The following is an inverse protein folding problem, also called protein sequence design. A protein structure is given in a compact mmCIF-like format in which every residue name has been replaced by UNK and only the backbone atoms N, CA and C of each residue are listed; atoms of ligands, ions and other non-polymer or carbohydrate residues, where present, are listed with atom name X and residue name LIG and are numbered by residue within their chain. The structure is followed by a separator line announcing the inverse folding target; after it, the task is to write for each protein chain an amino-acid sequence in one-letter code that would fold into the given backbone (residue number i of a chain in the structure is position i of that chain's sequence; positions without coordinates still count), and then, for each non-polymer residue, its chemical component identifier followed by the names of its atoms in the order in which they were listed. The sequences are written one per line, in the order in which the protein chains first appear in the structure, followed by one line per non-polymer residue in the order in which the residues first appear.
data_IF_156967047144
#
_entry.id   IF_156967047144
#
_cell.length_a   1.000
_cell.length_b   1.000
_cell.length_c   1.000
_cell.angle_alpha   90.00
_cell.angle_beta   90.00
_cell.angle_gamma   90.00
#
_symmetry.space_group_name_H-M   'P 1'
#
loop_
_entity.id
_entity.type
_entity.pdbx_description
1 polymer ?
#
# COMPACT_ATOMS: atom_id res chain seq x y z
N UNK A 1 -8.50 3.09 -20.53
CA UNK A 1 -8.02 1.19 -21.13
C UNK A 1 -8.43 0.67 -19.99
N UNK A 2 -8.44 -0.13 -20.39
CA UNK A 2 -8.69 -1.67 -19.25
C UNK A 2 -7.23 -2.03 -18.60
N UNK A 3 -7.05 -2.52 -17.26
CA UNK A 3 -5.87 -3.02 -17.50
C UNK A 3 -5.33 -4.43 -18.19
N UNK A 4 -5.93 -5.37 -18.71
CA UNK A 4 -5.46 -6.01 -19.54
C UNK A 4 -5.20 -5.58 -21.10
N UNK A 5 -5.43 -4.53 -21.36
CA UNK A 5 -4.44 -3.66 -22.64
C UNK A 5 -3.55 -3.06 -22.29
N UNK A 6 -3.06 -3.04 -21.15
CA UNK A 6 -1.68 -1.90 -21.15
C UNK A 6 -0.72 -2.95 -19.95
N UNK A 7 -1.42 -4.54 -19.87
CA UNK A 7 -0.86 -5.32 -19.35
C UNK A 7 0.45 -6.21 -20.75
N UNK A 8 1.71 -5.81 -20.07
CA UNK A 8 2.43 -7.00 -20.88
C UNK A 8 2.90 -8.22 -20.33
N UNK A 9 2.55 -8.43 -18.99
CA UNK A 9 2.27 -9.58 -18.19
C UNK A 9 1.55 -9.56 -17.24
N UNK A 10 0.41 -10.06 -16.43
CA UNK A 10 0.10 -10.69 -15.31
C UNK A 10 -0.14 -11.92 -14.90
N UNK A 11 0.16 -12.04 -13.50
CA UNK A 11 0.23 -13.23 -12.79
C UNK A 11 -0.26 -13.34 -12.03
N UNK A 12 -0.69 -14.71 -11.09
CA UNK A 12 -0.48 -15.19 -9.41
C UNK A 12 0.73 -15.22 -9.13
N UNK A 13 0.77 -14.77 -7.40
CA UNK A 13 2.30 -14.72 -6.82
C UNK A 13 2.62 -16.49 -6.27
N UNK A 14 3.56 -16.64 -6.03
CA UNK A 14 3.92 -18.17 -5.27
C UNK A 14 3.19 -18.35 -4.25
N UNK A 15 2.87 -19.25 -3.88
CA UNK A 15 2.40 -19.64 -2.57
C UNK A 15 3.42 -19.70 -1.26
N UNK A 16 3.72 -18.75 -0.68
CA UNK A 16 4.89 -18.72 0.26
C UNK A 16 3.95 -18.83 1.69
N UNK A 17 4.17 -20.18 2.51
CA UNK A 17 3.80 -21.07 3.76
C UNK A 17 4.38 -19.89 4.79
N UNK A 18 3.89 -19.86 5.73
CA UNK A 18 3.62 -18.76 7.08
C UNK A 18 5.40 -19.22 7.32
N UNK A 19 6.14 -20.55 7.36
CA UNK A 19 6.95 -20.96 8.46
C UNK A 19 8.39 -20.77 7.31
N UNK A 20 8.10 -19.92 5.95
CA UNK A 20 9.12 -19.94 4.48
C UNK A 20 9.53 -18.56 4.88
N UNK A 21 8.83 -18.08 6.05
CA UNK A 21 9.43 -16.46 6.22
C UNK A 21 10.89 -16.41 6.71
N UNK A 22 11.44 -15.48 6.63
CA UNK A 22 12.95 -15.45 6.86
C UNK A 22 13.35 -14.10 7.78
N UNK A 23 14.39 -13.79 8.55
CA UNK A 23 14.60 -12.25 8.87
C UNK A 23 15.35 -11.89 7.75
N UNK A 24 16.38 -12.63 7.02
CA UNK A 24 16.97 -12.60 5.86
C UNK A 24 16.91 -13.37 4.45
N UNK A 25 17.16 -13.23 3.51
CA UNK A 25 16.97 -13.20 2.35
C UNK A 25 16.36 -12.61 1.29
N UNK A 26 15.76 -13.26 0.16
CA UNK A 26 15.56 -12.99 -0.90
C UNK A 26 13.85 -11.70 -0.32
N UNK A 27 13.76 -10.83 -0.95
CA UNK A 27 12.91 -9.70 -0.47
C UNK A 27 11.27 -10.31 -0.68
N UNK A 28 10.36 -10.32 -0.38
CA UNK A 28 8.89 -10.39 -0.55
C UNK A 28 7.85 -9.94 -0.16
N UNK A 29 6.80 -9.73 -0.37
CA UNK A 29 5.67 -9.47 0.00
C UNK A 29 4.17 -10.24 0.06
N UNK A 30 4.05 -10.05 1.03
CA UNK A 30 2.47 -10.89 1.91
C UNK A 30 1.73 -9.98 1.56
N UNK A 31 0.30 -10.55 0.80
CA UNK A 31 -0.56 -9.91 0.84
C UNK A 31 -1.36 -8.37 1.93
N UNK A 32 -0.91 -9.21 3.62
CA UNK A 32 -1.63 -8.64 4.68
C UNK A 32 -0.78 -6.97 4.30
N UNK A 33 0.68 -7.24 4.08
CA UNK A 33 1.06 -6.03 4.01
C UNK A 33 0.97 -5.01 3.15
N UNK A 34 -0.14 -5.08 1.69
CA UNK A 34 -0.49 -4.41 1.35
C UNK A 34 -1.51 -3.31 1.82
N UNK A 35 -2.23 -4.25 2.80
CA UNK A 35 -3.37 -3.90 3.29
C UNK A 35 -2.53 -2.74 5.00
N UNK A 36 -2.10 -3.24 5.40
CA UNK A 36 -1.55 -2.78 6.45
C UNK A 36 0.05 -2.15 6.85
N UNK A 37 0.68 -1.89 5.39
CA UNK A 37 2.26 -1.45 5.81
C UNK A 37 2.74 -0.46 4.64
N UNK A 38 2.23 -0.97 3.22
CA UNK A 38 2.17 -0.16 2.80
C UNK A 38 1.24 0.76 1.64
N UNK A 39 2.13 1.96 1.11
CA UNK A 39 1.35 2.78 0.75
C UNK A 39 0.82 2.84 -0.67
N UNK A 40 0.27 3.98 -1.42
CA UNK A 40 0.24 3.48 -2.65
C UNK A 40 1.52 3.17 -3.72
N UNK A 41 2.55 3.17 -3.22
CA UNK A 41 4.24 2.85 -3.32
C UNK A 41 5.07 2.68 -2.29
N UNK A 42 5.89 1.40 -2.74
CA UNK A 42 6.87 1.65 -1.79
C UNK A 42 7.95 0.71 -2.41
N UNK A 43 9.27 1.22 -1.39
CA UNK A 43 10.62 1.01 -2.15
C UNK A 43 11.73 -0.43 -1.35
N UNK A 44 10.70 -0.74 -0.31
CA UNK A 44 11.74 -1.44 0.23
C UNK A 44 10.36 -2.95 0.73
N UNK A 45 10.72 -4.05 0.60
CA UNK A 45 10.36 -5.34 1.23
C UNK A 45 10.30 -5.01 3.11
N UNK A 46 9.62 -5.80 3.55
CA UNK A 46 9.48 -5.57 5.19
C UNK A 46 9.57 -7.20 5.41
N UNK A 47 9.52 -8.21 4.45
CA UNK A 47 9.42 -9.72 4.65
C UNK A 47 10.65 -10.48 3.52
N UNK A 48 10.81 -11.31 4.46
CA UNK A 48 11.96 -11.93 3.58
C UNK A 48 11.88 -13.02 3.30
N UNK A 49 12.24 -14.11 2.15
CA UNK A 49 12.26 -16.11 2.27
C UNK A 49 13.38 -16.27 2.17
N UNK A 50 13.61 -17.56 2.07
CA UNK A 50 14.57 -18.38 1.44
C UNK A 50 14.33 -18.40 -0.27
N UNK A 51 15.22 -18.33 -1.04
CA UNK A 51 14.55 -18.55 -2.66
C UNK A 51 14.46 -19.86 -2.79
N UNK A 52 15.31 -20.58 -2.00
CA UNK A 52 15.52 -22.27 -2.62
C UNK A 52 14.26 -22.86 -2.19
N UNK A 53 13.62 -22.35 -0.78
CA UNK A 53 12.10 -23.28 -0.34
C UNK A 53 11.26 -22.93 -1.25
N UNK A 54 11.26 -21.96 -2.01
CA UNK A 54 9.87 -21.80 -3.10
C UNK A 54 9.78 -22.19 -4.77
N UNK A 55 9.19 -23.19 -4.80
CA UNK A 55 9.35 -24.27 -5.51
C UNK A 55 8.65 -23.80 -7.12
N UNK A 56 7.67 -22.46 -7.21
CA UNK A 56 7.31 -21.56 -7.90
C UNK A 56 7.28 -20.69 -7.77
N UNK A 57 8.40 -19.76 -8.35
CA UNK A 57 9.00 -18.29 -7.91
C UNK A 57 8.47 -17.59 -8.93
N UNK A 58 7.57 -16.26 -8.23
CA UNK A 58 6.74 -15.23 -8.88
C UNK A 58 7.14 -13.97 -8.32
N UNK A 59 8.43 -13.32 -9.22
CA UNK A 59 9.21 -11.88 -9.45
C UNK A 59 8.09 -11.24 -9.84
N UNK A 60 8.63 -10.05 -8.89
CA UNK A 60 8.26 -8.45 -9.40
C UNK A 60 9.62 -8.04 -9.16
N UNK A 61 9.56 -6.64 -9.87
CA UNK A 61 10.55 -5.53 -9.70
C UNK A 61 10.21 -4.16 -9.83
N UNK A 62 10.79 -3.14 -9.93
CA UNK A 62 10.61 -2.18 -10.27
C UNK A 62 9.96 -1.47 -11.72
N UNK A 63 8.71 -1.23 -11.46
CA UNK A 63 7.14 -0.68 -12.13
C UNK A 63 6.33 -1.43 -12.26
N UNK A 64 6.49 -2.44 -11.25
CA UNK A 64 5.46 -3.55 -11.30
C UNK A 64 4.47 -2.88 -10.27
N UNK A 65 2.72 -3.40 -10.67
CA UNK A 65 1.76 -3.13 -9.37
C UNK A 65 1.55 -4.17 -8.83
N UNK A 66 1.28 -4.12 -7.46
CA UNK A 66 0.46 -5.19 -6.71
C UNK A 66 -0.50 -5.35 -6.18
N UNK A 67 -1.54 -6.68 -6.47
CA UNK A 67 -2.58 -6.57 -6.30
C UNK A 67 -3.08 -7.25 -4.90
N UNK A 68 -3.33 -7.19 -3.48
CA UNK A 68 -3.92 -8.07 -2.83
C UNK A 68 -5.13 -8.64 -3.03
N UNK A 69 -5.27 -9.82 -4.18
CA UNK A 69 -6.51 -10.66 -3.94
C UNK A 69 -7.11 -11.19 -3.18
N UNK A 70 -6.62 -11.46 -1.95
CA UNK A 70 -7.63 -11.85 -0.65
C UNK A 70 -7.86 -10.57 0.32
N UNK A 71 -9.20 -10.06 1.14
CA UNK A 71 -9.20 -9.05 2.29
C UNK A 71 -10.53 -9.59 2.80
N UNK A 72 -10.79 -9.00 3.76
CA UNK A 72 -11.71 -9.04 4.78
C UNK A 72 -13.09 -8.33 4.61
N UNK A 73 -12.92 -7.12 3.51
CA UNK A 73 -13.76 -6.01 3.65
C UNK A 73 -14.07 -6.20 1.71
N UNK A 74 -15.17 -6.05 0.86
CA UNK A 74 -15.50 -5.74 0.32
C UNK A 74 -15.58 -4.54 -0.44
N UNK A 75 -15.07 -3.50 0.33
CA UNK A 75 -14.85 -2.01 0.22
C UNK A 75 -13.44 -1.73 0.04
N UNK A 76 -12.34 -2.63 0.55
CA UNK A 76 -10.64 -2.66 0.36
C UNK A 76 -10.27 -3.80 -0.76
N UNK A 77 -11.38 -4.62 -1.08
CA UNK A 77 -10.65 -5.50 -1.73
C UNK A 77 -10.12 -5.33 -3.40
N UNK A 78 -8.92 -6.00 -3.30
CA UNK A 78 -8.02 -5.66 -4.67
C UNK A 78 -6.79 -4.58 -4.44
N UNK A 79 -7.12 -4.49 -3.23
CA UNK A 79 -5.86 -2.98 -2.75
C UNK A 79 -5.07 -3.44 -3.41
N UNK A 80 -4.24 -1.82 -4.21
CA UNK A 80 -3.30 -2.29 -4.84
C UNK A 80 -2.03 -1.13 -4.78
N UNK A 81 -0.74 -1.29 -4.88
CA UNK A 81 0.26 -0.21 -4.83
C UNK A 81 1.53 -0.71 -5.74
N UNK A 82 2.19 0.47 -6.41
CA UNK A 82 3.66 0.39 -7.12
C UNK A 82 4.77 -0.40 -6.13
N UNK A 83 5.50 -1.20 -6.61
CA UNK A 83 7.00 -1.11 -6.61
C UNK A 83 7.88 -0.04 -7.19
N UNK A 84 8.59 0.71 -6.73
CA UNK A 84 9.51 1.41 -7.42
C UNK A 84 10.90 0.72 -6.20
N UNK A 85 11.42 -0.37 -5.78
CA UNK A 85 12.70 -0.37 -5.12
C UNK A 85 13.50 -0.85 -6.42
N UNK A 86 14.66 -1.34 -6.36
CA UNK A 86 15.71 -1.45 -7.08
C UNK A 86 15.66 -3.08 -7.25
N UNK A 87 15.47 -4.15 -5.93
CA UNK A 87 15.51 -5.04 -6.03
C UNK A 87 14.28 -6.04 -6.47
N UNK A 88 15.18 -7.16 -6.95
CA UNK A 88 13.97 -8.17 -7.34
C UNK A 88 13.34 -9.18 -6.27
N UNK A 89 12.13 -9.27 -5.71
CA UNK A 89 11.29 -9.49 -4.68
C UNK A 89 10.34 -10.86 -5.79
N UNK A 90 9.68 -11.44 -4.14
CA UNK A 90 8.70 -12.71 -4.23
C UNK A 90 7.62 -12.25 -4.19
N UNK A 91 6.61 -12.24 -5.18
CA UNK A 91 4.98 -12.12 -4.91
C UNK A 91 4.56 -13.25 -4.32
N UNK A 92 3.94 -13.05 -3.20
CA UNK A 92 3.26 -14.13 -1.98
C UNK A 92 1.83 -14.83 -2.77
N UNK A 93 1.30 -15.87 -2.24
CA UNK A 93 0.24 -16.77 -3.20
C UNK A 93 -1.22 -15.68 -3.63
N UNK A 94 -1.38 -14.96 -2.39
CA UNK A 94 -2.97 -14.00 -2.55
C UNK A 94 -2.55 -12.65 -3.21
N UNK A 95 -1.47 -12.54 -4.18
CA UNK A 95 -0.93 -10.81 -4.77
C UNK A 95 -1.13 -11.40 -6.71
N UNK A 96 -1.63 -10.55 -7.14
CA UNK A 96 -1.57 -10.67 -8.52
C UNK A 96 -0.33 -9.49 -8.61
N UNK A 97 0.44 -9.81 -9.72
CA UNK A 97 0.91 -9.35 -10.16
C UNK A 97 0.86 -8.32 -11.75
N UNK A 98 0.90 -7.12 -11.94
CA UNK A 98 0.70 -6.51 -12.96
C UNK A 98 1.83 -5.82 -13.74
N UNK A 99 2.65 -6.25 -14.72
CA UNK A 99 3.84 -5.69 -15.39
C UNK A 99 3.39 -4.81 -16.56
N UNK A 100 3.49 -3.81 -16.82
CA UNK A 100 3.12 -2.75 -18.20
C UNK A 100 4.52 -1.61 -18.28
N UNK A 101 4.27 -0.77 -19.06
CA UNK A 101 4.87 0.35 -19.15
C UNK A 101 4.39 1.91 -19.20
N UNK A 102 3.86 1.92 -18.00
CA UNK A 102 2.97 3.15 -17.65
C UNK A 102 3.84 3.66 -16.67
N UNK A 103 4.24 4.79 -15.83
CA UNK A 103 4.54 5.44 -14.77
C UNK A 103 3.95 4.77 -13.74
N UNK A 104 4.80 3.81 -12.63
CA UNK A 104 4.08 3.26 -11.99
C UNK A 104 3.49 3.60 -10.95
N UNK A 105 3.86 5.05 -10.48
CA UNK A 105 3.53 5.73 -9.45
C UNK A 105 1.96 6.49 -9.74
N UNK A 106 1.90 6.96 -11.07
CA UNK A 106 0.47 7.20 -11.76
C UNK A 106 -0.66 6.61 -11.32
N UNK A 107 -0.17 5.11 -12.15
CA UNK A 107 -0.90 4.26 -12.39
C UNK A 107 -1.72 3.15 -10.67
N UNK A 108 -0.44 3.61 -10.02
CA UNK A 108 -0.90 3.33 -8.67
C UNK A 108 -1.67 4.22 -8.19
N UNK A 109 -1.96 5.47 -8.34
CA UNK A 109 -2.65 6.71 -7.89
C UNK A 109 -3.87 6.43 -8.59
N UNK A 110 -3.79 6.41 -9.64
CA UNK A 110 -5.34 6.07 -10.60
C UNK A 110 -5.98 5.05 -10.00
N UNK A 111 -5.30 3.46 -9.58
CA UNK A 111 -5.76 2.67 -9.15
C UNK A 111 -6.05 2.98 -7.07
N UNK A 112 -6.40 3.97 -6.94
CA UNK A 112 -5.89 4.64 -5.54
C UNK A 112 -7.52 5.21 -5.39
N UNK A 113 -8.27 5.93 -6.62
CA UNK A 113 -9.11 6.42 -6.39
C UNK A 113 -10.52 5.55 -6.36
N UNK A 114 -11.42 6.15 -5.96
CA UNK A 114 -13.23 5.62 -5.52
C UNK A 114 -13.61 5.30 -6.99
N UNK A 115 -13.35 5.34 -7.83
CA UNK A 115 -13.94 4.80 -9.18
C UNK A 115 -13.63 3.81 -9.67
N UNK A 116 -12.01 3.32 -9.12
CA UNK A 116 -11.45 1.93 -9.60
C UNK A 116 -11.51 1.19 -8.30
N UNK A 117 -12.24 1.72 -6.98
CA UNK A 117 -12.45 1.08 -6.29
C UNK A 117 -13.80 0.22 -6.02
N UNK A 118 -14.45 1.22 -6.88
CA UNK A 118 -15.94 0.40 -7.19
C UNK A 118 -15.71 -0.78 -7.75
N UNK A 119 -14.88 -0.40 -9.21
CA UNK A 119 -14.89 -1.40 -10.09
C UNK A 119 -14.05 -2.91 -9.61
N UNK A 120 -13.13 -3.23 -8.56
CA UNK A 120 -12.78 -4.09 -7.76
C UNK A 120 -13.54 -4.39 -6.90
N UNK A 121 -14.76 -4.41 -6.62
CA UNK A 121 -15.83 -4.48 -5.65
C UNK A 121 -16.63 -4.85 -6.33
N UNK A 122 -17.03 -4.75 -7.96
CA UNK A 122 -18.34 -4.74 -8.56
C UNK A 122 -18.11 -6.87 -8.43
N UNK A 123 -19.43 -6.77 -8.22
CA UNK A 123 -20.20 -7.84 -7.97
C UNK A 123 -19.54 -9.00 -6.67
N UNK A 124 -18.81 -8.79 -5.57
CA UNK A 124 -18.37 -8.84 -4.46
C UNK A 124 -19.66 -8.92 -3.39
N UNK A 125 -19.73 -10.01 -3.14
CA UNK A 125 -20.33 -10.45 -2.09
C UNK A 125 -19.44 -10.78 -0.72
N UNK A 126 -20.67 -9.62 0.68
CA UNK A 126 -19.81 -9.71 2.08
C UNK A 126 -20.05 -10.96 2.44
N UNK A 127 -18.95 -11.47 2.58
CA UNK A 127 -18.40 -13.01 3.24
C UNK A 127 -17.36 -12.57 4.16
N UNK A 128 -16.68 -13.40 5.07
CA UNK A 128 -15.31 -13.50 6.11
C UNK A 128 -14.39 -13.17 5.16
N UNK A 129 -14.08 -13.74 4.04
CA UNK A 129 -13.12 -13.85 3.16
C UNK A 129 -13.49 -13.17 1.69
N UNK A 130 -13.38 -12.19 1.32
CA UNK A 130 -14.06 -12.05 0.16
C UNK A 130 -12.29 -11.66 -0.90
N UNK A 131 -12.22 -12.79 -1.96
CA UNK A 131 -11.58 -12.77 -3.04
C UNK A 131 -11.57 -11.91 -4.49
N UNK A 132 -10.56 -11.38 -5.30
CA UNK A 132 -10.87 -11.10 -6.08
C UNK A 132 -9.86 -12.31 -7.04
N UNK A 133 -9.56 -11.75 -8.78
CA UNK A 133 -9.16 -13.03 -9.73
C UNK A 133 -8.43 -11.88 -10.90
N UNK A 134 -7.01 -12.74 -11.81
CA UNK A 134 -6.76 -12.13 -12.51
C UNK A 134 -7.74 -11.85 -13.50
N UNK A 135 -8.75 -12.43 -13.66
CA UNK A 135 -9.86 -11.50 -15.01
C UNK A 135 -10.33 -10.78 -14.25
N UNK A 136 -10.98 -10.61 -12.89
CA UNK A 136 -11.48 -9.18 -12.45
C UNK A 136 -10.87 -8.04 -12.33
N UNK A 137 -8.94 -8.28 -12.45
CA UNK A 137 -8.26 -7.01 -12.32
C UNK A 137 -8.25 -6.61 -13.80
N UNK A 138 -8.26 -7.57 -14.65
CA UNK A 138 -8.02 -7.29 -16.17
C UNK A 138 -9.15 -6.33 -16.93
N UNK A 139 -10.64 -6.22 -16.18
CA UNK A 139 -11.77 -5.51 -16.56
C UNK A 139 -11.42 -4.05 -16.27
N UNK A 140 -10.90 -3.81 -15.37
CA UNK A 140 -10.18 -2.60 -14.52
C UNK A 140 -10.35 -1.32 -15.39
N UNK A 141 -10.73 -0.36 -15.37
CA UNK A 141 -10.52 0.47 -16.21
C UNK A 141 -10.05 1.84 -15.75
N UNK A 142 -9.16 2.63 -16.29
CA UNK A 142 -8.24 3.48 -16.00
C UNK A 142 -8.09 4.18 -16.99
N UNK A 143 -7.56 5.53 -16.51
CA UNK A 143 -7.21 6.95 -17.60
C UNK A 143 -5.91 6.52 -18.41
N UNK A 144 -5.42 6.90 -19.19
CA UNK A 144 -3.85 6.49 -19.46
C UNK A 144 -3.45 7.15 -20.81
N UNK A 145 -2.96 8.72 -20.04
CA UNK A 145 -2.67 9.61 -20.87
C UNK A 145 -1.36 9.64 -21.38
N UNK A 146 -0.73 10.41 -21.99
CA UNK A 146 0.61 10.08 -22.36
C UNK A 146 1.43 10.36 -21.50
N UNK A 147 2.71 9.79 -21.52
CA UNK A 147 3.52 9.83 -20.46
C UNK A 147 4.36 10.91 -19.42
N UNK A 148 4.38 11.96 -20.23
CA UNK A 148 4.83 13.10 -20.06
C UNK A 148 3.94 13.57 -19.06
N UNK A 149 2.23 13.59 -19.37
CA UNK A 149 1.70 14.10 -18.54
C UNK A 149 1.10 12.71 -17.41
N UNK A 150 1.08 11.78 -17.24
CA UNK A 150 1.53 10.79 -16.12
C UNK A 150 2.40 11.52 -15.46
N UNK A 151 3.69 11.61 -15.72
CA UNK A 151 4.76 12.50 -14.59
C UNK A 151 4.79 13.51 -14.06
N UNK A 152 3.62 14.31 -14.65
CA UNK A 152 3.77 15.72 -13.64
C UNK A 152 2.17 15.99 -12.91
N UNK A 153 1.23 14.91 -13.39
CA UNK A 153 0.24 13.90 -12.18
C UNK A 153 0.94 13.66 -11.07
N UNK A 154 2.14 13.13 -11.01
CA UNK A 154 2.81 12.33 -9.81
C UNK A 154 3.80 12.87 -9.39
N UNK A 155 4.12 14.03 -10.09
CA UNK A 155 5.00 15.41 -9.46
C UNK A 155 4.07 15.94 -8.71
N UNK A 156 3.27 16.61 -9.00
CA UNK A 156 2.27 17.13 -8.05
C UNK A 156 1.28 15.94 -6.85
N UNK A 157 1.20 14.88 -7.50
CA UNK A 157 0.54 14.25 -6.16
C UNK A 157 1.87 14.06 -4.93
N UNK A 158 2.60 14.10 -5.49
CA UNK A 158 3.86 13.50 -4.42
C UNK A 158 4.08 14.78 -3.60
N UNK A 159 4.04 15.98 -4.21
CA UNK A 159 4.07 17.15 -3.28
C UNK A 159 3.47 17.18 -2.77
N UNK A 160 1.84 16.94 -2.82
CA UNK A 160 1.07 16.91 -1.79
C UNK A 160 1.44 15.61 -0.81
N UNK A 161 1.42 15.02 -0.83
CA UNK A 161 1.85 13.39 0.24
C UNK A 161 2.84 14.17 0.86
N UNK A 162 4.16 14.49 0.84
CA UNK A 162 5.15 15.24 1.46
C UNK A 162 4.39 16.28 2.20
N UNK A 163 3.79 17.14 1.74
CA UNK A 163 3.65 17.70 2.46
C UNK A 163 2.64 17.96 3.05
N UNK A 164 1.28 17.19 3.47
CA UNK A 164 0.82 16.21 4.48
C UNK A 164 1.42 14.90 5.23
N UNK A 165 2.71 14.57 4.72
CA UNK A 165 3.65 14.30 6.36
C UNK A 165 4.29 15.30 6.99
N UNK A 166 4.49 16.30 6.19
CA UNK A 166 5.30 17.02 7.42
C UNK A 166 4.37 17.87 8.35
N UNK A 167 3.19 18.43 7.60
CA UNK A 167 2.21 18.71 8.74
C UNK A 167 1.26 17.88 9.89
N UNK A 168 1.75 16.39 9.13
CA UNK A 168 1.12 15.64 10.67
C UNK A 168 2.44 15.19 11.12
N UNK A 169 3.28 15.18 11.04
CA UNK A 169 4.60 15.20 12.06
C UNK A 169 4.56 16.66 12.83
N UNK A 170 4.53 17.61 12.20
CA UNK A 170 4.60 18.80 13.10
C UNK A 170 3.12 19.27 13.97
N UNK A 171 2.19 18.63 13.41
CA UNK A 171 1.03 18.47 14.25
C UNK A 171 1.30 17.69 15.13
N UNK A 172 1.90 16.37 15.77
CA UNK A 172 2.43 15.46 16.57
C UNK A 172 3.19 16.18 17.12
N UNK A 173 4.20 16.72 17.28
CA UNK A 173 5.00 17.67 17.62
C UNK A 173 4.55 19.19 19.01
N UNK A 174 3.76 19.27 18.09
CA UNK A 174 2.90 20.67 18.66
C UNK A 174 1.70 20.11 19.87
N UNK A 175 1.29 18.71 19.61
CA UNK A 175 0.41 18.26 20.56
C UNK A 175 1.55 17.86 21.92
N UNK A 176 2.52 17.22 21.87
CA UNK A 176 3.69 17.26 22.75
C UNK A 176 4.42 17.89 23.33
N UNK A 177 4.31 19.34 22.59
CA UNK A 177 4.63 20.42 23.38
C UNK A 177 3.29 20.74 23.88
N UNK A 178 1.95 20.50 24.16
CA UNK A 178 1.36 21.37 24.34
C UNK A 178 0.74 20.75 25.20
N UNK A 179 1.11 18.79 25.14
CA UNK A 179 1.06 18.40 26.52
C UNK A 179 2.14 18.51 27.67
N UNK A 180 3.06 18.75 27.05
CA UNK A 180 4.67 18.99 28.20
C UNK A 180 4.09 20.02 29.12
N UNK A 181 3.46 21.51 28.50
CA UNK A 181 3.66 22.65 28.65
C UNK A 181 2.07 23.16 29.78
N UNK A 182 1.19 22.01 29.68
CA UNK A 182 0.10 21.78 30.29
C UNK A 182 0.17 21.08 31.46
N UNK A 183 0.72 20.28 31.62
CA UNK A 183 1.36 19.60 32.97
C UNK A 183 2.14 20.39 33.43
N UNK A 184 3.31 20.65 33.15
CA UNK A 184 4.30 21.96 33.65
C UNK A 184 3.51 23.13 34.23
N UNK A 185 2.81 24.00 33.39
CA UNK A 185 2.18 24.93 33.94
C UNK A 185 0.97 24.69 35.13
N UNK A 186 0.70 23.48 35.13
CA UNK A 186 -0.76 23.08 35.74
C UNK A 186 0.14 22.13 37.38
N UNK A 187 1.30 21.68 37.29
CA UNK A 187 1.93 21.18 38.18
C UNK A 187 1.78 22.30 39.28
N UNK A 188 1.42 21.77 40.21
CA UNK A 188 1.64 23.27 42.05
C UNK A 188 2.79 22.26 42.85
N UNK A 189 2.96 23.52 43.22
CA UNK A 189 4.06 22.81 44.70
C UNK A 189 3.79 22.29 45.88
N UNK A 190 4.06 21.77 46.70
CA UNK A 190 3.46 21.43 47.59
C UNK A 190 3.08 22.42 48.90
N UNK A 191 3.34 23.94 48.49
CA UNK A 191 3.07 24.92 49.41
C UNK A 191 1.82 25.93 48.54
N UNK A 192 1.45 25.16 47.53
CA UNK A 192 0.56 25.93 46.63
C UNK A 192 -1.13 25.67 47.39
N UNK A 193 -1.60 26.84 48.06
CA UNK A 193 -2.67 26.80 48.68
C UNK A 193 -3.51 25.82 47.68
N UNK A 194 -4.70 24.58 48.00
CA UNK A 194 -5.60 24.08 47.20
C UNK A 194 -6.93 24.35 47.53
N UNK A 195 -7.71 24.86 46.81
CA UNK A 195 -9.18 25.39 47.44
C UNK A 195 -9.87 23.91 46.96
N UNK A 196 -11.00 23.52 47.56
CA UNK A 196 -12.33 22.69 47.23
C UNK A 196 -13.04 23.63 46.11
N UNK A 197 -12.89 23.23 45.09
CA UNK A 197 -14.64 23.60 44.69
C UNK A 197 -15.54 23.27 45.10
N UNK A 198 -16.69 24.26 46.14
CA UNK A 198 -17.68 23.46 46.81
C UNK A 198 -19.27 23.21 46.08
#
# INVERSE_FOLDING_TARGET
KSLGEIAIDIYRGSGIKRDQFTETGIPCVRYGEIYTTYGVWFEQCVSHTDEEAIQNRKYFEYGDILFAITGESVEDIAKSCAYVGNEKCIAGGDIVVLKHNQNPKYLAYALSTEDAQKQKSKGKVKSKVVHSSVPAIKEIVVPIPPLPVQSEIVRILDNFTELTAELTAELTARKKQYEFYRDKLLSYDTDTPVYSIG
#
